data_IF_585065070744
#
_entry.id   IF_585065070744
#
_cell.length_a   1.000
_cell.length_b   1.000
_cell.length_c   1.000
_cell.angle_alpha   90.00
_cell.angle_beta   90.00
_cell.angle_gamma   90.00
#
_symmetry.space_group_name_H-M   'P 1'
#
loop_
_entity.id
_entity.type
_entity.pdbx_description
1 polymer ?
#
# COMPACT_ATOMS: atom_id res chain seq x y z
N UNK A 1 41.60 3.02 -27.78
CA UNK A 1 41.28 1.48 -27.23
C UNK A 1 40.56 1.49 -26.13
N UNK A 2 39.89 1.22 -25.76
CA UNK A 2 37.90 1.39 -24.89
C UNK A 2 38.76 2.29 -23.69
N UNK A 3 37.83 2.99 -23.06
CA UNK A 3 37.41 3.23 -21.90
C UNK A 3 36.12 2.69 -21.75
N UNK A 4 36.07 1.74 -20.56
CA UNK A 4 34.91 1.61 -20.11
C UNK A 4 33.96 3.10 -18.86
N UNK A 5 33.36 3.47 -19.31
CA UNK A 5 32.71 4.38 -18.82
C UNK A 5 31.26 3.47 -17.64
N UNK A 6 31.46 2.38 -16.82
CA UNK A 6 30.29 2.08 -16.41
C UNK A 6 29.64 3.18 -15.82
N UNK A 7 28.62 3.57 -15.86
CA UNK A 7 27.51 4.63 -15.79
C UNK A 7 26.68 4.44 -14.50
N UNK A 8 26.83 5.73 -13.52
CA UNK A 8 26.66 5.52 -12.12
C UNK A 8 24.95 5.85 -12.34
N UNK A 9 24.08 5.42 -13.31
CA UNK A 9 22.97 5.32 -13.48
C UNK A 9 22.14 4.30 -13.06
N UNK A 10 21.99 3.06 -12.79
CA UNK A 10 21.49 2.08 -12.30
C UNK A 10 21.24 1.63 -10.69
N UNK A 11 22.59 2.81 -9.98
CA UNK A 11 22.86 2.71 -8.57
C UNK A 11 21.32 3.64 -7.78
N UNK A 12 21.20 4.20 -8.79
CA UNK A 12 20.22 5.49 -8.18
C UNK A 12 19.30 4.96 -8.03
N UNK A 13 18.59 3.85 -8.88
CA UNK A 13 16.85 3.61 -8.69
C UNK A 13 16.88 2.47 -8.29
N UNK A 14 17.99 1.69 -7.35
CA UNK A 14 17.88 0.90 -6.23
C UNK A 14 17.34 1.78 -4.95
N UNK A 15 18.19 2.47 -4.81
CA UNK A 15 18.22 3.16 -3.18
C UNK A 15 16.86 4.01 -3.29
N UNK A 16 16.29 4.01 -4.09
CA UNK A 16 15.05 5.21 -4.16
C UNK A 16 13.71 4.24 -4.01
N UNK A 17 13.71 2.84 -4.23
CA UNK A 17 12.76 1.87 -3.82
C UNK A 17 12.82 1.62 -2.62
N UNK A 18 13.44 1.87 -1.58
CA UNK A 18 13.97 1.18 -0.39
C UNK A 18 13.88 2.37 0.74
N UNK A 19 13.27 3.80 0.61
CA UNK A 19 13.85 4.72 1.12
C UNK A 19 12.35 5.41 1.84
N UNK A 20 11.27 4.52 1.09
CA UNK A 20 9.55 4.95 1.49
C UNK A 20 9.54 4.66 2.43
N UNK A 21 9.95 3.89 3.76
CA UNK A 21 9.34 2.86 5.11
C UNK A 21 10.17 3.57 6.25
N UNK A 22 11.13 4.24 6.05
CA UNK A 22 11.65 5.01 6.72
C UNK A 22 11.68 6.72 7.06
N UNK A 23 10.91 6.58 8.14
CA UNK A 23 10.56 8.72 8.42
C UNK A 23 9.17 8.93 7.71
N UNK A 24 7.92 8.75 8.32
CA UNK A 24 6.83 9.80 8.68
C UNK A 24 6.95 9.49 9.99
N UNK A 25 7.16 9.91 11.18
CA UNK A 25 7.05 9.38 12.31
C UNK A 25 7.58 11.01 12.33
N UNK A 26 7.22 12.16 12.19
CA UNK A 26 7.58 13.95 12.57
C UNK A 26 6.74 14.47 11.59
N UNK A 27 5.47 14.96 12.84
CA UNK A 27 4.50 16.48 13.02
C UNK A 27 4.68 17.33 11.59
N UNK A 28 3.55 17.28 10.86
CA UNK A 28 3.38 18.41 10.57
C UNK A 28 1.84 18.77 10.76
N UNK A 29 1.85 19.85 11.58
CA UNK A 29 0.12 20.50 11.87
C UNK A 29 -0.20 21.16 10.98
N UNK A 30 -1.36 20.54 10.09
CA UNK A 30 -2.25 21.61 9.24
C UNK A 30 -3.56 21.20 9.35
N UNK A 31 -4.42 21.81 10.28
CA UNK A 31 -5.78 22.06 11.02
C UNK A 31 -6.46 21.72 9.84
N UNK A 32 -7.13 20.74 9.63
CA UNK A 32 -8.60 20.35 8.84
C UNK A 32 -9.44 20.04 9.87
N UNK A 33 -10.37 20.89 10.06
CA UNK A 33 -11.20 20.92 11.03
C UNK A 33 -12.05 19.53 10.81
N UNK A 34 -11.79 18.52 11.01
CA UNK A 34 -12.58 17.45 11.16
C UNK A 34 -14.14 17.63 12.10
N UNK A 35 -15.15 17.42 11.82
CA UNK A 35 -16.35 17.96 12.29
C UNK A 35 -16.74 16.57 13.30
N UNK A 36 -16.62 16.86 14.81
CA UNK A 36 -16.73 15.94 16.08
C UNK A 36 -18.20 15.57 15.41
N UNK A 37 -18.81 14.31 15.24
CA UNK A 37 -19.76 13.38 15.81
C UNK A 37 -19.49 11.95 15.61
N UNK A 38 -18.89 11.10 16.36
CA UNK A 38 -18.81 9.96 16.15
C UNK A 38 -18.22 9.58 17.37
N UNK A 39 -18.62 9.14 18.73
CA UNK A 39 -17.55 8.59 19.66
C UNK A 39 -17.49 6.75 19.08
N UNK A 40 -16.25 6.78 18.72
CA UNK A 40 -15.89 5.45 19.14
C UNK A 40 -16.05 4.91 19.35
N UNK A 41 -17.28 3.87 20.19
CA UNK A 41 -17.18 3.14 21.45
C UNK A 41 -16.05 2.17 21.41
N UNK A 42 -14.84 2.77 22.39
CA UNK A 42 -13.72 2.12 23.01
C UNK A 42 -13.95 1.01 23.63
N UNK A 43 -14.19 -0.15 22.51
CA UNK A 43 -14.09 -1.16 23.37
C UNK A 43 -13.44 -2.06 24.66
N UNK A 44 -13.51 -1.82 26.01
CA UNK A 44 -12.76 -1.27 26.60
C UNK A 44 -11.30 -2.92 26.76
N UNK A 45 -10.44 -2.65 26.44
CA UNK A 45 -9.10 -3.23 26.78
C UNK A 45 -8.62 -3.74 27.79
N UNK A 46 -8.32 -5.59 27.85
CA UNK A 46 -8.15 -5.85 29.20
C UNK A 46 -6.54 -5.40 30.06
N UNK A 47 -7.10 -5.23 31.51
CA UNK A 47 -6.71 -4.50 32.19
C UNK A 47 -5.00 -4.68 32.16
N UNK A 48 -4.24 -5.23 31.69
CA UNK A 48 -2.21 -4.76 31.32
C UNK A 48 -2.19 -5.01 30.33
N UNK A 49 -2.17 -3.80 29.92
CA UNK A 49 -1.23 -3.49 28.32
C UNK A 49 0.12 -2.83 28.87
N UNK A 50 0.90 -4.00 29.55
CA UNK A 50 2.58 -3.91 29.58
C UNK A 50 3.37 -4.61 29.16
N UNK A 51 4.01 -4.57 29.00
CA UNK A 51 4.96 -5.43 28.62
C UNK A 51 6.47 -5.60 29.45
N UNK A 52 6.47 -6.84 29.66
CA UNK A 52 7.21 -7.44 30.99
C UNK A 52 9.04 -7.14 30.83
N UNK A 53 9.62 -6.97 31.50
CA UNK A 53 10.94 -6.37 31.42
C UNK A 53 11.85 -7.35 30.27
N UNK A 54 11.41 -8.95 30.52
CA UNK A 54 12.08 -9.93 29.86
C UNK A 54 11.59 -8.97 27.95
N UNK A 55 10.30 -9.26 27.96
CA UNK A 55 9.96 -9.46 26.71
C UNK A 55 10.64 -8.03 25.83
N UNK A 56 10.05 -7.25 27.21
CA UNK A 56 10.95 -5.95 26.80
C UNK A 56 12.43 -5.89 26.23
N UNK A 57 13.16 -5.80 26.88
CA UNK A 57 14.27 -6.58 26.31
C UNK A 57 14.93 -7.02 25.33
N UNK A 58 13.76 -8.23 24.95
CA UNK A 58 14.18 -9.35 23.63
C UNK A 58 13.30 -7.99 22.46
N UNK A 59 12.71 -7.41 22.55
CA UNK A 59 12.05 -6.68 21.68
C UNK A 59 12.53 -4.98 21.43
N UNK A 60 13.66 -5.07 22.23
CA UNK A 60 14.34 -4.04 22.07
C UNK A 60 16.28 -4.23 21.67
N UNK A 61 16.49 -5.39 21.97
CA UNK A 61 16.84 -6.21 21.05
C UNK A 61 16.95 -6.47 19.51
N UNK A 62 15.88 -7.01 19.58
CA UNK A 62 15.61 -7.51 18.49
C UNK A 62 15.69 -5.76 17.33
N UNK A 63 15.41 -4.57 17.97
CA UNK A 63 15.27 -3.24 17.15
C UNK A 63 16.52 -2.92 16.87
N UNK A 64 17.21 -3.46 17.64
CA UNK A 64 18.98 -2.97 17.60
C UNK A 64 19.32 -3.62 16.26
N UNK A 65 18.83 -4.93 16.19
CA UNK A 65 19.29 -5.74 15.26
C UNK A 65 18.97 -5.71 14.04
N UNK A 66 17.99 -4.84 13.83
CA UNK A 66 16.99 -4.30 12.60
C UNK A 66 17.53 -3.10 12.48
N UNK A 67 17.78 -2.49 13.13
CA UNK A 67 18.73 -1.36 12.91
C UNK A 67 20.11 -1.01 12.08
N UNK A 68 20.62 -2.35 13.15
CA UNK A 68 22.18 -3.02 12.09
C UNK A 68 21.68 -3.46 10.92
N UNK A 69 20.67 -3.71 10.09
CA UNK A 69 20.26 -4.03 9.24
C UNK A 69 20.29 -6.14 9.43
N UNK A 70 20.74 -6.33 10.16
CA UNK A 70 20.90 -7.89 10.29
C UNK A 70 19.30 -8.69 10.61
N UNK A 71 18.71 -9.02 9.86
CA UNK A 71 17.73 -9.48 9.76
C UNK A 71 17.29 -10.96 10.59
N UNK A 72 18.06 -11.32 9.66
CA UNK A 72 18.13 -13.10 10.63
C UNK A 72 18.46 -13.26 11.95
N UNK A 73 18.88 -12.21 12.36
CA UNK A 73 19.70 -12.22 13.88
C UNK A 73 18.28 -11.72 14.68
N UNK A 74 17.67 -10.56 14.26
CA UNK A 74 16.55 -10.00 14.87
C UNK A 74 15.22 -10.93 14.95
N UNK A 75 15.22 -12.17 13.87
CA UNK A 75 14.41 -12.93 13.55
C UNK A 75 14.13 -14.22 15.03
N UNK A 76 15.68 -14.67 15.21
CA UNK A 76 16.15 -15.48 16.01
C UNK A 76 16.08 -14.97 17.33
N UNK A 77 16.02 -13.83 17.85
CA UNK A 77 15.74 -12.79 19.19
C UNK A 77 14.27 -13.16 19.03
N UNK A 78 13.58 -12.26 18.02
CA UNK A 78 12.30 -12.43 17.97
C UNK A 78 11.45 -14.52 18.17
N UNK A 79 12.09 -14.83 17.37
CA UNK A 79 11.71 -16.32 17.86
C UNK A 79 12.37 -17.19 19.00
N UNK A 80 13.15 -16.09 19.93
CA UNK A 80 13.22 -17.02 21.64
C UNK A 80 12.36 -16.29 22.08
N UNK A 81 12.13 -14.74 22.08
CA UNK A 81 11.60 -14.11 22.94
C UNK A 81 10.09 -14.63 22.62
N UNK A 82 9.41 -15.42 21.35
CA UNK A 82 8.17 -15.70 21.57
C UNK A 82 7.73 -16.74 22.64
N UNK A 83 8.71 -17.57 22.49
CA UNK A 83 9.10 -18.88 22.83
C UNK A 83 8.80 -19.00 24.64
N UNK A 84 10.00 -18.34 25.40
CA UNK A 84 10.37 -17.86 26.38
C UNK A 84 10.01 -16.85 27.00
N UNK A 85 9.92 -15.68 26.33
CA UNK A 85 9.78 -14.18 27.36
C UNK A 85 8.66 -13.19 27.39
N UNK A 86 8.34 -13.17 26.01
CA UNK A 86 6.40 -13.06 25.90
C UNK A 86 5.50 -13.87 26.00
N UNK A 87 4.80 -13.54 26.71
CA UNK A 87 4.11 -14.43 27.63
C UNK A 87 2.34 -13.82 27.28
N UNK A 88 1.94 -12.70 27.91
CA UNK A 88 0.73 -12.07 27.18
C UNK A 88 0.64 -12.03 26.17
N UNK A 89 -0.77 -12.01 26.19
CA UNK A 89 -1.80 -11.67 24.78
C UNK A 89 -1.15 -10.49 24.12
N UNK A 90 -0.71 -9.37 25.13
CA UNK A 90 -0.69 -7.90 24.23
C UNK A 90 0.99 -8.32 24.22
N UNK A 91 1.86 -8.27 25.00
CA UNK A 91 3.11 -9.10 24.42
C UNK A 91 3.39 -9.60 23.07
N UNK A 92 2.66 -10.71 22.94
CA UNK A 92 3.02 -11.47 21.97
C UNK A 92 2.22 -11.21 20.48
N UNK A 93 1.08 -9.88 20.56
CA UNK A 93 1.22 -8.89 19.62
C UNK A 93 1.59 -8.50 19.04
N UNK A 94 2.55 -7.55 20.15
CA UNK A 94 3.74 -6.47 20.08
C UNK A 94 4.77 -7.07 19.54
N UNK A 95 5.04 -8.53 19.47
CA UNK A 95 6.47 -8.87 19.04
C UNK A 95 5.69 -9.70 17.79
N UNK A 96 4.22 -9.89 17.55
CA UNK A 96 4.08 -9.96 16.16
C UNK A 96 4.37 -8.90 14.70
N UNK A 97 4.03 -7.92 15.70
CA UNK A 97 4.42 -6.67 15.03
C UNK A 97 5.36 -6.66 14.37
N UNK A 98 6.77 -6.89 15.00
CA UNK A 98 8.15 -6.68 15.10
C UNK A 98 8.30 -7.67 13.92
N UNK A 99 7.92 -8.71 14.38
CA UNK A 99 7.93 -10.22 13.43
C UNK A 99 7.65 -10.26 12.05
N UNK A 100 6.63 -9.72 11.99
CA UNK A 100 5.35 -9.11 10.46
C UNK A 100 6.72 -8.45 9.64
N UNK A 101 7.18 -7.53 10.33
CA UNK A 101 8.05 -6.60 9.58
C UNK A 101 9.35 -7.12 9.23
N UNK A 102 9.96 -7.97 9.80
CA UNK A 102 11.12 -8.38 10.10
C UNK A 102 11.08 -9.76 9.20
N UNK A 103 10.02 -10.49 8.82
CA UNK A 103 9.94 -11.37 7.35
C UNK A 103 9.50 -11.07 7.00
N UNK A 104 8.69 -9.87 6.37
CA UNK A 104 8.43 -8.98 4.99
C UNK A 104 9.97 -8.15 4.65
N UNK A 105 10.73 -7.65 5.51
CA UNK A 105 12.26 -7.17 4.63
C UNK A 105 12.85 -8.19 4.48
N UNK A 106 13.03 -9.36 4.79
CA UNK A 106 13.55 -10.78 4.81
C UNK A 106 12.75 -11.53 3.11
N UNK A 107 11.63 -11.05 2.64
CA UNK A 107 10.37 -11.30 1.62
C UNK A 107 10.29 -12.77 2.33
N UNK A 108 10.11 -12.97 3.33
CA UNK A 108 9.23 -14.29 3.87
C UNK A 108 7.92 -13.87 3.71
N UNK A 109 7.46 -13.74 2.84
CA UNK A 109 5.91 -12.97 2.42
C UNK A 109 5.08 -14.27 3.32
N UNK A 110 5.07 -15.41 3.13
CA UNK A 110 4.18 -16.14 3.79
C UNK A 110 4.25 -16.25 5.43
N UNK A 111 5.27 -15.89 5.99
CA UNK A 111 5.69 -16.14 7.42
C UNK A 111 4.84 -14.57 8.04
N UNK A 112 4.83 -13.93 6.65
CA UNK A 112 4.85 -12.26 7.12
C UNK A 112 3.36 -12.08 7.20
N UNK A 113 2.26 -12.89 6.17
CA UNK A 113 1.60 -13.00 6.01
C UNK A 113 0.67 -13.37 7.49
N UNK A 114 1.20 -15.13 7.94
CA UNK A 114 0.80 -15.17 9.02
C UNK A 114 0.66 -14.18 10.64
N UNK A 115 1.96 -13.59 10.48
CA UNK A 115 1.97 -12.54 11.38
C UNK A 115 1.36 -11.29 11.35
N UNK A 116 0.98 -10.85 10.12
CA UNK A 116 0.13 -9.58 9.70
C UNK A 116 -1.52 -9.76 10.48
N UNK A 117 -1.61 -11.26 9.66
CA UNK A 117 -2.91 -11.59 10.21
C UNK A 117 -3.46 -11.37 11.25
N UNK A 118 -2.42 -12.00 12.38
CA UNK A 118 -2.55 -12.45 13.79
C UNK A 118 -2.82 -10.86 14.33
N UNK A 119 -1.78 -9.72 13.89
CA UNK A 119 -1.90 -8.41 14.41
C UNK A 119 -3.43 -7.62 13.97
N UNK A 120 -3.36 -7.91 13.03
CA UNK A 120 -5.41 -7.79 12.46
C UNK A 120 -6.49 -8.17 13.56
N UNK A 121 -6.20 -9.19 14.04
CA UNK A 121 -6.94 -10.12 14.77
C UNK A 121 -7.13 -9.96 16.36
N UNK A 122 -5.81 -9.04 16.10
CA UNK A 122 -5.53 -9.01 17.81
C UNK A 122 -6.33 -7.89 18.58
N UNK A 123 -7.18 -8.48 19.70
CA UNK A 123 -7.96 -7.63 20.50
C UNK A 123 -7.00 -7.06 21.41
N UNK A 124 -5.81 -7.15 21.54
CA UNK A 124 -4.86 -6.61 22.30
C UNK A 124 -4.22 -5.35 22.02
N UNK A 125 -4.20 -4.69 20.35
CA UNK A 125 -3.63 -3.74 19.99
C UNK A 125 -5.05 -2.77 19.61
N UNK A 126 -4.12 -2.10 19.64
CA UNK A 126 -5.27 -0.72 19.32
C UNK A 126 -5.47 -0.82 18.02
N UNK A 127 -6.59 0.16 17.20
CA UNK A 127 -7.56 0.52 15.86
C UNK A 127 -5.97 0.72 14.87
N UNK A 128 -5.92 2.32 15.81
CA UNK A 128 -4.49 2.67 14.60
C UNK A 128 -3.74 1.59 14.28
N UNK A 129 -2.91 0.71 15.33
CA UNK A 129 -2.07 -0.35 14.87
C UNK A 129 -2.74 -1.43 13.94
N UNK A 130 -4.08 -2.22 14.06
CA UNK A 130 -4.88 -3.14 13.84
C UNK A 130 -4.64 -2.63 12.09
N UNK A 131 -5.27 -1.10 11.75
CA UNK A 131 -5.10 -0.70 10.31
C UNK A 131 -3.98 -0.71 9.55
N UNK A 132 -3.10 -0.14 10.44
CA UNK A 132 -1.75 -0.16 9.36
C UNK A 132 -1.30 -1.59 9.28
N UNK A 133 -1.69 -2.70 10.36
CA UNK A 133 -1.58 -3.80 9.74
C UNK A 133 -1.97 -4.64 8.46
N UNK A 134 -3.53 -4.46 8.79
CA UNK A 134 -4.65 -4.38 7.25
C UNK A 134 -4.23 -4.08 5.96
N UNK A 135 -3.41 -3.05 6.29
CA UNK A 135 -2.68 -2.25 4.53
C UNK A 135 -1.96 -2.92 4.30
N UNK A 136 -1.12 -3.11 5.25
CA UNK A 136 0.58 -3.44 4.88
C UNK A 136 0.17 -5.10 4.11
N UNK A 137 -0.62 -5.70 5.07
CA UNK A 137 -1.20 -7.56 4.78
C UNK A 137 -1.78 -7.18 3.20
N UNK A 138 -2.48 -6.37 2.86
CA UNK A 138 -3.00 -5.98 1.33
C UNK A 138 -1.74 -6.09 0.45
N UNK A 139 -1.11 -5.20 0.91
CA UNK A 139 0.07 -4.56 -0.26
C UNK A 139 0.88 -5.85 -0.39
N UNK A 140 1.34 -6.66 1.01
CA UNK A 140 2.16 -8.23 0.64
C UNK A 140 1.25 -9.05 -0.29
N UNK A 141 0.26 -9.26 -0.22
CA UNK A 141 -0.90 -9.84 -0.56
C UNK A 141 -0.68 -9.98 -1.85
N UNK A 142 -1.28 -8.36 -2.33
CA UNK A 142 -0.66 -8.19 -3.69
C UNK A 142 0.21 -8.04 -4.53
N UNK A 143 1.48 -8.01 -3.85
CA UNK A 143 3.09 -8.39 -4.39
C UNK A 143 2.70 -9.69 -4.52
N UNK A 144 2.39 -10.82 -3.99
CA UNK A 144 2.42 -12.63 -3.71
C UNK A 144 1.05 -12.38 -4.71
N UNK A 145 0.38 -11.79 -5.85
CA UNK A 145 -0.38 -11.87 -6.46
C UNK A 145 -1.62 -12.36 -5.72
N UNK A 146 -1.97 -12.62 -4.78
CA UNK A 146 -3.25 -12.66 -3.97
C UNK A 146 -3.95 -11.98 -4.49
N UNK A 147 -4.50 -11.58 -5.44
CA UNK A 147 -5.62 -10.30 -5.05
C UNK A 147 -7.09 -10.62 -4.88
N UNK A 148 -7.46 -11.88 -4.82
CA UNK A 148 -8.95 -11.90 -4.24
C UNK A 148 -8.68 -11.57 -2.55
N UNK A 149 -7.68 -12.23 -1.89
CA UNK A 149 -7.58 -11.50 -0.75
C UNK A 149 -7.02 -10.55 -0.30
N UNK A 150 -6.67 -9.45 -1.16
CA UNK A 150 -6.41 -8.33 -1.03
C UNK A 150 -7.57 -7.59 -1.23
N UNK A 151 -8.59 -8.08 -1.99
CA UNK A 151 -10.37 -7.59 -1.97
C UNK A 151 -11.01 -7.34 -0.71
N UNK A 152 -10.79 -9.08 0.01
CA UNK A 152 -11.72 -9.23 0.72
C UNK A 152 -10.79 -8.70 2.07
N UNK A 153 -9.41 -8.21 2.81
CA UNK A 153 -8.91 -8.05 3.27
C UNK A 153 -9.19 -6.24 2.99
N UNK A 154 -9.04 -6.06 2.33
CA UNK A 154 -9.77 -4.05 2.14
C UNK A 154 -11.23 -3.75 2.46
N UNK A 155 -12.10 -5.25 2.01
CA UNK A 155 -13.54 -4.86 1.97
C UNK A 155 -13.92 -5.02 3.83
N UNK A 156 -13.33 -5.97 4.36
CA UNK A 156 -13.73 -6.59 5.82
C UNK A 156 -12.69 -4.85 6.69
N UNK A 157 -11.82 -4.45 6.51
CA UNK A 157 -11.09 -3.84 6.87
C UNK A 157 -11.71 -2.12 7.10
N UNK A 158 -12.79 -1.77 6.01
CA UNK A 158 -13.87 -0.90 5.40
C UNK A 158 -15.07 -1.38 6.25
N UNK A 159 -15.81 -2.02 6.28
CA UNK A 159 -16.77 -2.48 7.02
C UNK A 159 -16.63 -2.87 8.10
N UNK A 160 -15.61 -3.10 8.90
CA UNK A 160 -14.67 -2.71 10.27
C UNK A 160 -14.50 -1.31 10.99
N UNK A 161 -14.73 -0.51 10.10
CA UNK A 161 -14.46 0.93 10.08
C UNK A 161 -12.81 0.90 10.38
N UNK A 162 -11.98 0.07 10.20
CA UNK A 162 -10.32 -0.01 10.40
C UNK A 162 -9.52 1.20 9.17
N UNK A 163 -10.13 0.97 8.12
CA UNK A 163 -9.80 1.06 6.87
C UNK A 163 -10.65 2.24 6.40
N UNK A 164 -10.14 3.93 6.13
CA UNK A 164 -10.60 4.82 5.96
C UNK A 164 -9.04 5.93 4.92
N UNK A 165 -8.54 4.94 3.98
CA UNK A 165 -7.12 5.91 3.50
C UNK A 165 -7.54 5.44 1.80
N UNK A 166 -7.71 6.42 1.42
CA UNK A 166 -7.89 6.63 -0.41
C UNK A 166 -6.59 5.57 -0.85
N UNK A 167 -5.47 5.17 -0.48
CA UNK A 167 -4.42 4.37 -1.11
C UNK A 167 -5.12 3.07 -0.83
N UNK A 168 -6.21 2.22 -0.19
CA UNK A 168 -6.35 1.53 0.05
C UNK A 168 -7.70 0.96 -1.34
N UNK A 169 -8.57 2.07 -1.65
CA UNK A 169 -8.98 1.74 -2.78
C UNK A 169 -8.12 1.99 -3.93
N UNK A 170 -7.11 2.28 -4.19
CA UNK A 170 -5.98 2.11 -5.16
C UNK A 170 -6.03 0.92 -5.50
N UNK A 171 -5.55 0.24 -4.52
CA UNK A 171 -4.91 -0.92 -3.97
C UNK A 171 -6.32 -1.89 -4.63
N UNK A 172 -7.23 -1.55 -4.00
CA UNK A 172 -8.71 -2.13 -4.50
C UNK A 172 -8.95 -2.39 -6.21
N UNK A 173 -8.77 -0.83 -6.62
CA UNK A 173 -9.04 -0.85 -8.37
C UNK A 173 -7.92 -1.63 -8.72
N UNK A 174 -6.49 -1.43 -8.17
CA UNK A 174 -5.58 -2.46 -8.93
C UNK A 174 -5.61 -3.95 -9.01
N UNK A 175 -6.35 -4.69 -7.86
CA UNK A 175 -6.63 -5.65 -7.46
C UNK A 175 -7.71 -6.55 -8.49
N UNK A 176 -8.25 -5.55 -8.79
CA UNK A 176 -9.61 -5.56 -9.87
C UNK A 176 -9.11 -5.96 -11.19
N UNK A 177 -8.31 -4.54 -11.71
CA UNK A 177 -7.46 -4.59 -12.82
C UNK A 177 -6.79 -6.02 -13.23
N UNK A 178 -6.06 -6.51 -11.95
CA UNK A 178 -5.41 -8.11 -11.56
C UNK A 178 -6.11 -8.93 -12.19
N UNK A 179 -6.98 -9.11 -11.78
CA UNK A 179 -8.33 -10.17 -11.54
C UNK A 179 -9.59 -9.89 -13.59
N UNK A 180 -8.84 -8.70 -14.10
CA UNK A 180 -9.89 -8.38 -15.42
C UNK A 180 -11.09 -7.80 -14.97
N UNK A 181 -11.13 -7.71 -13.95
CA UNK A 181 -12.71 -6.87 -13.01
C UNK A 181 -12.74 -5.67 -13.74
N UNK A 182 -12.57 -5.38 -14.72
CA UNK A 182 -12.53 -3.72 -14.92
C UNK A 182 -13.65 -3.04 -14.50
N UNK A 183 -14.84 -3.09 -14.70
CA UNK A 183 -16.24 -3.03 -14.48
C UNK A 183 -16.07 -2.36 -12.64
N UNK A 184 -15.45 -3.18 -11.61
CA UNK A 184 -15.55 -3.09 -10.71
C UNK A 184 -14.28 -1.86 -10.11
N UNK A 185 -13.07 -1.61 -10.52
CA UNK A 185 -11.86 -1.29 -10.83
C UNK A 185 -12.15 0.27 -11.51
N UNK A 186 -12.97 0.21 -12.54
CA UNK A 186 -13.45 1.55 -13.19
C UNK A 186 -14.40 2.61 -12.29
N UNK A 187 -15.57 1.78 -11.46
CA UNK A 187 -16.33 2.48 -10.50
C UNK A 187 -15.39 2.96 -9.81
N UNK A 188 -14.22 2.47 -8.72
CA UNK A 188 -13.63 3.27 -7.91
C UNK A 188 -12.64 4.46 -8.37
N UNK A 189 -11.98 4.17 -9.36
CA UNK A 189 -10.95 4.73 -10.33
C UNK A 189 -11.51 6.62 -10.79
N UNK A 190 -13.05 6.05 -11.35
CA UNK A 190 -13.69 7.16 -11.86
C UNK A 190 -14.11 7.93 -10.25
N UNK A 191 -14.87 7.65 -9.33
CA UNK A 191 -14.55 8.40 -8.29
C UNK A 191 -13.99 9.25 -7.69
N UNK A 192 -12.78 8.52 -7.97
CA UNK A 192 -11.53 9.32 -7.29
C UNK A 192 -10.74 10.12 -7.75
N UNK A 193 -11.02 9.88 -8.93
CA UNK A 193 -10.68 10.96 -10.17
C UNK A 193 -11.41 11.99 -9.85
N UNK A 194 -12.53 12.07 -10.41
CA UNK A 194 -13.52 13.45 -10.02
C UNK A 194 -13.58 13.56 -8.70
N UNK A 195 -13.80 13.17 -7.41
CA UNK A 195 -13.37 13.83 -6.21
C UNK A 195 -12.01 14.55 -6.08
N UNK A 196 -11.02 14.45 -6.71
CA UNK A 196 -9.77 15.37 -6.81
C UNK A 196 -10.43 16.28 -7.24
N UNK A 197 -10.24 15.73 -9.03
CA UNK A 197 -11.12 17.01 -9.92
C UNK A 197 -11.78 18.21 -9.38
N UNK A 198 -12.43 17.89 -8.41
CA UNK A 198 -13.66 18.60 -7.96
C UNK A 198 -13.37 19.50 -6.44
N UNK A 199 -12.16 18.80 -5.99
CA UNK A 199 -11.35 19.54 -4.48
C UNK A 199 -10.10 20.69 -5.78
N UNK A 200 -10.22 20.96 -6.69
CA UNK A 200 -8.96 21.65 -8.07
C UNK A 200 -7.90 20.91 -7.74
N UNK A 201 -7.53 19.32 -7.36
CA UNK A 201 -6.33 18.72 -7.08
C UNK A 201 -5.81 18.28 -8.46
N UNK A 202 -4.87 18.76 -8.51
CA UNK A 202 -4.37 17.75 -10.15
C UNK A 202 -4.56 16.69 -9.70
N UNK A 203 -4.52 15.78 -10.14
CA UNK A 203 -4.71 13.83 -10.26
C UNK A 203 -2.95 13.43 -10.43
N UNK A 204 -3.03 12.37 -9.59
CA UNK A 204 -1.39 11.90 -9.75
C UNK A 204 -1.34 11.13 -11.15
N UNK A 205 -0.61 11.25 -11.94
CA UNK A 205 0.01 10.46 -13.15
C UNK A 205 -0.43 8.64 -12.98
N UNK A 206 0.11 8.94 -11.97
CA UNK A 206 0.08 7.10 -11.93
C UNK A 206 -1.41 6.21 -11.26
N UNK A 207 -2.65 7.23 -10.83
CA UNK A 207 -4.09 6.97 -10.83
C UNK A 207 -4.73 7.22 -12.30
N UNK A 208 -3.97 8.84 -13.12
CA UNK A 208 -4.89 8.55 -14.33
C UNK A 208 -4.16 7.55 -15.08
N UNK A 209 -2.92 7.06 -15.10
CA UNK A 209 -2.14 5.98 -15.53
C UNK A 209 -2.91 4.58 -15.61
N UNK A 210 -3.63 4.55 -14.42
CA UNK A 210 -4.32 3.14 -14.35
C UNK A 210 -5.82 3.37 -14.93
N UNK A 211 -6.54 4.55 -14.57
CA UNK A 211 -7.79 4.77 -14.95
C UNK A 211 -7.38 4.59 -16.66
N UNK A 212 -6.75 4.93 -17.15
CA UNK A 212 -6.71 4.80 -18.52
C UNK A 212 -6.04 3.13 -18.99
N UNK A 213 -5.83 2.79 -18.52
CA UNK A 213 -5.43 0.97 -18.37
C UNK A 213 -6.83 0.55 -18.50
N UNK A 214 -7.56 0.53 -17.52
CA UNK A 214 -8.83 0.36 -17.27
C UNK A 214 -9.75 0.12 -18.18
N UNK A 215 -9.95 1.54 -18.93
CA UNK A 215 -10.54 1.89 -20.44
C UNK A 215 -10.40 1.29 -21.34
N UNK A 216 -8.65 1.79 -21.11
CA UNK A 216 -7.82 0.70 -22.39
C UNK A 216 -8.32 -0.99 -22.32
N UNK A 217 -8.35 -1.97 -21.88
CA UNK A 217 -8.92 -2.97 -21.51
C UNK A 217 -10.24 -4.01 -21.46
N UNK A 218 -10.56 -2.66 -20.81
CA UNK A 218 -12.09 -2.85 -21.12
C UNK A 218 -12.58 -2.90 -22.47
N UNK A 219 -12.18 -1.97 -23.26
CA UNK A 219 -12.29 -1.61 -24.75
C UNK A 219 -13.33 -0.45 -25.10
N UNK A 220 -13.42 0.29 -23.99
CA UNK A 220 -14.06 2.16 -23.39
C UNK A 220 -12.26 2.72 -24.38
N UNK A 221 -12.55 2.86 -26.26
CA UNK A 221 -11.27 3.54 -26.27
C UNK A 221 -11.43 5.33 -26.60
N UNK A 222 -12.98 5.57 -26.49
CA UNK A 222 -13.25 6.97 -26.64
C UNK A 222 -12.73 7.66 -24.56
N UNK A 223 -12.98 7.06 -24.03
CA UNK A 223 -12.49 7.28 -22.24
C UNK A 223 -11.13 6.85 -22.10
N UNK A 224 -10.50 6.55 -22.69
CA UNK A 224 -9.16 6.16 -22.96
C UNK A 224 -8.18 7.27 -23.58
N UNK A 225 -9.09 7.62 -24.55
CA UNK A 225 -8.09 8.52 -25.36
C UNK A 225 -8.59 9.77 -24.47
N UNK A 226 -9.98 10.18 -23.63
CA UNK A 226 -10.23 11.28 -23.04
C UNK A 226 -9.11 11.06 -22.07
N UNK A 227 -8.69 10.55 -21.20
CA UNK A 227 -8.04 10.28 -20.14
C UNK A 227 -6.48 10.57 -20.69
N UNK A 228 -5.94 9.67 -21.81
CA UNK A 228 -4.68 10.41 -22.13
C UNK A 228 -4.48 11.44 -22.45
N UNK A 229 -5.83 12.49 -23.15
CA UNK A 229 -4.99 13.98 -23.26
C UNK A 229 -5.56 14.21 -22.09
N UNK A 230 -6.41 13.92 -20.95
CA UNK A 230 -5.66 14.75 -19.78
C UNK A 230 -4.25 14.34 -18.94
N UNK A 231 -4.07 13.40 -19.29
CA UNK A 231 -2.45 12.81 -19.22
C UNK A 231 -1.17 13.86 -19.98
N UNK A 232 -1.79 14.30 -21.30
CA UNK A 232 -0.65 14.99 -22.18
C UNK A 232 -0.87 16.37 -21.17
N UNK A 233 -1.89 17.06 -20.99
CA UNK A 233 -2.14 18.55 -20.15
C UNK A 233 -1.46 18.67 -19.59
N UNK A 234 -1.46 17.49 -18.20
CA UNK A 234 -1.04 17.61 -17.26
C UNK A 234 0.57 17.37 -17.01
N UNK A 235 0.55 16.18 -17.22
CA UNK A 235 2.16 15.18 -17.50
C UNK A 235 2.63 15.10 -19.16
N UNK A 236 3.15 16.51 -19.87
CA UNK A 236 3.52 15.87 -21.15
C UNK A 236 4.51 15.25 -21.63
N UNK A 237 4.56 13.80 -21.70
CA UNK A 237 5.24 13.26 -21.87
C UNK A 237 4.93 12.34 -23.31
N UNK A 238 5.66 12.09 -24.27
CA UNK A 238 6.19 11.13 -25.27
C UNK A 238 5.24 10.11 -25.45
N UNK A 239 5.14 8.92 -24.20
CA UNK A 239 4.29 8.05 -24.00
C UNK A 239 3.60 7.88 -23.91
N UNK A 240 2.35 9.16 -23.76
CA UNK A 240 1.19 9.67 -23.91
C UNK A 240 0.40 9.70 -25.20
N UNK A 241 1.27 10.31 -26.09
CA UNK A 241 1.99 10.58 -27.29
C UNK A 241 1.25 9.19 -28.26
N UNK A 242 2.02 8.34 -27.46
CA UNK A 242 2.03 6.71 -27.99
C UNK A 242 1.11 6.06 -28.03
N UNK A 243 0.37 6.23 -26.60
CA UNK A 243 -0.65 5.59 -25.99
C UNK A 243 -1.88 6.02 -27.15
N UNK A 244 -2.01 7.34 -27.19
CA UNK A 244 -3.22 7.54 -28.49
C UNK A 244 -3.43 7.10 -29.90
N UNK A 245 -2.09 7.44 -30.04
CA UNK A 245 -1.28 6.55 -31.74
C UNK A 245 -1.98 5.18 -31.30
N UNK A 246 -1.57 4.92 -30.45
CA UNK A 246 -1.98 3.24 -30.65
C UNK A 246 -3.69 2.99 -30.31
N UNK A 247 -4.08 3.78 -29.76
CA UNK A 247 -5.62 3.96 -29.73
C UNK A 247 -6.14 3.81 -31.10
N UNK A 248 -5.43 4.92 -31.83
CA UNK A 248 -6.14 4.87 -33.16
C UNK A 248 -5.65 4.20 -34.02
N UNK A 249 -4.65 3.37 -33.66
CA UNK A 249 -4.51 2.09 -35.08
C UNK A 249 -4.95 0.88 -34.54
N UNK A 250 -5.83 0.98 -33.48
CA UNK A 250 -7.07 -0.16 -32.93
C UNK A 250 -7.68 -0.51 -32.87
N UNK A 251 -8.52 0.97 -32.71
CA UNK A 251 -9.63 1.35 -32.55
C UNK A 251 -10.56 1.18 -34.09
N UNK A 252 -9.83 1.41 -34.84
CA UNK A 252 -10.32 1.79 -36.11
C UNK A 252 -11.74 3.52 -36.52
N UNK A 253 -10.83 3.76 -35.52
CA UNK A 253 -11.84 5.26 -35.19
C UNK A 253 -10.91 6.46 -35.64
N UNK A 254 -11.15 6.69 -36.62
CA UNK A 254 -10.38 8.01 -37.34
C UNK A 254 -10.77 9.16 -36.86
N UNK A 255 -11.99 9.31 -36.11
CA UNK A 255 -12.51 10.69 -35.72
C UNK A 255 -11.93 10.52 -34.16
N UNK A 256 -11.44 9.70 -33.30
CA UNK A 256 -10.35 9.87 -32.52
C UNK A 256 -9.30 10.30 -32.70
N UNK A 257 -8.37 10.60 -33.91
CA UNK A 257 -7.26 10.61 -34.15
C UNK A 257 -6.82 12.33 -34.83
N UNK A 258 -7.79 12.73 -34.85
CA UNK A 258 -7.94 14.17 -35.18
C UNK A 258 -7.19 14.82 -34.15
N UNK A 259 -5.48 14.90 -33.63
CA UNK A 259 -5.42 15.92 -32.71
C UNK A 259 -5.27 16.98 -33.14
N UNK A 260 -6.24 17.64 -32.20
CA UNK A 260 -7.17 19.29 -32.09
C UNK A 260 -6.16 19.77 -30.86
#
# INVERSE_FOLDING_TARGET
MFKNGFTLSFLKHIILLMTVVLLTACVSSTNTVVKKDKEIKEGALPLRLTIGVTCKKSLDTARQWIESYSLSTAEKVLLVAYNNDCVSGYEKAQLQRLMAYVMSAQKKYAAAIDAYQYVVDSKYLDLLTRSEAVYTLAQIRFLTEDYEAVIDGINQGVADEMLLNAEADLLLARSYYRLNRYSEGLAIMEQIVAEKEQRGGKVKESWLALLWSLYYDSHDYQQAMSVSGKLMAHYPKDKYRQKRSHICDVANMPQLCELK
#
